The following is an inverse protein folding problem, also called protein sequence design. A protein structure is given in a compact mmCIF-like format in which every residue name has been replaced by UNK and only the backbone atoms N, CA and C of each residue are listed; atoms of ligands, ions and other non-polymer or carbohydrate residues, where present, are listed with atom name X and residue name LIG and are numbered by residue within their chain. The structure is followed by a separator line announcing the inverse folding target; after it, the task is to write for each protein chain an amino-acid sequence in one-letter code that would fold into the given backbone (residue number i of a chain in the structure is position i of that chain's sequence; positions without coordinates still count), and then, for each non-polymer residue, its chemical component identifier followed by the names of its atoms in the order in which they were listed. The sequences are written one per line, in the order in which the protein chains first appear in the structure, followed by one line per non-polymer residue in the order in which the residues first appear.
data_IF_893091482822
#
_entry.id   IF_893091482822
#
_cell.length_a   1.000
_cell.length_b   1.000
_cell.length_c   1.000
_cell.angle_alpha   90.00
_cell.angle_beta   90.00
_cell.angle_gamma   90.00
#
_symmetry.space_group_name_H-M   'P 1'
#
loop_
_entity.id
_entity.type
_entity.pdbx_description
1 polymer ?
#
# COMPACT_ATOMS: atom_id res chain seq x y z
N UNK A 1 -3.19 -16.73 7.91
CA UNK A 1 -3.81 -16.01 7.04
C UNK A 1 -3.28 -15.97 5.37
N UNK A 2 -4.48 -15.84 4.69
CA UNK A 2 -4.36 -15.39 3.43
C UNK A 2 -4.31 -14.24 2.82
N UNK A 3 -3.01 -14.08 2.12
CA UNK A 3 -2.99 -12.61 1.63
C UNK A 3 -3.34 -12.90 0.21
N UNK A 4 -4.48 -11.58 0.07
CA UNK A 4 -5.07 -11.61 -1.19
C UNK A 4 -4.36 -10.41 -1.89
N UNK A 5 -3.13 -10.00 -1.34
CA UNK A 5 -3.09 -8.83 -1.50
C UNK A 5 -1.44 -8.93 -1.26
N UNK A 6 -0.74 -7.66 -2.27
CA UNK A 6 0.59 -7.45 -1.35
C UNK A 6 0.16 -5.65 -1.02
N UNK A 7 0.34 -5.68 0.37
CA UNK A 7 0.28 -4.50 1.22
C UNK A 7 1.77 -3.60 1.51
N UNK A 8 2.18 -2.48 0.31
CA UNK A 8 3.27 -1.98 0.73
C UNK A 8 2.82 -0.51 1.60
N UNK A 9 3.62 -0.38 2.64
CA UNK A 9 3.37 0.83 3.81
C UNK A 9 4.60 1.48 3.76
N UNK A 10 4.01 2.33 3.56
CA UNK A 10 4.81 3.96 4.34
C UNK A 10 4.64 4.66 5.15
N UNK A 11 5.48 4.45 6.72
CA UNK A 11 5.16 5.05 7.30
C UNK A 11 7.17 5.70 8.00
N UNK A 12 6.73 6.61 9.09
CA UNK A 12 7.88 6.68 9.81
C UNK A 12 7.67 6.16 11.22
N UNK A 13 6.57 6.12 11.90
CA UNK A 13 6.58 5.08 12.98
C UNK A 13 6.18 3.94 13.58
N UNK A 14 6.95 3.30 12.50
CA UNK A 14 7.24 1.51 12.49
C UNK A 14 8.22 1.07 12.21
N UNK A 15 8.88 0.28 12.78
CA UNK A 15 10.09 -0.74 12.15
C UNK A 15 9.53 -1.62 11.27
N UNK A 16 10.63 -1.63 10.32
CA UNK A 16 10.75 -2.88 9.10
C UNK A 16 10.15 -4.12 9.71
N UNK A 17 10.71 -4.46 10.88
CA UNK A 17 10.36 -5.58 11.42
C UNK A 17 8.85 -6.10 12.57
N UNK A 18 8.30 -4.49 12.58
CA UNK A 18 6.98 -4.74 13.14
C UNK A 18 5.77 -5.12 12.04
N UNK A 19 6.24 -4.10 10.55
CA UNK A 19 5.08 -4.38 9.61
C UNK A 19 5.49 -6.02 9.03
N UNK A 20 6.77 -5.81 9.03
CA UNK A 20 7.04 -7.70 8.48
C UNK A 20 6.01 -8.61 9.23
N UNK A 21 6.19 -8.29 10.82
CA UNK A 21 5.21 -9.22 11.75
C UNK A 21 3.69 -9.35 11.58
N UNK A 22 3.31 -8.14 10.80
CA UNK A 22 2.09 -7.92 10.58
C UNK A 22 1.48 -8.04 8.70
N UNK A 23 2.87 -8.93 8.28
CA UNK A 23 2.59 -8.98 6.94
C UNK A 23 2.31 -8.46 5.52
N UNK A 24 3.32 -7.00 6.09
CA UNK A 24 3.71 -5.76 5.34
C UNK A 24 4.90 -5.63 4.92
N UNK A 25 4.57 -4.88 3.51
CA UNK A 25 6.00 -4.89 3.18
C UNK A 25 6.45 -3.02 3.58
N UNK A 26 7.59 -3.05 4.11
CA UNK A 26 7.74 -1.36 4.14
C UNK A 26 8.77 -1.06 2.85
N UNK A 27 8.20 0.46 2.35
CA UNK A 27 8.47 1.12 1.58
C UNK A 27 8.74 2.77 1.81
N UNK A 28 9.62 3.35 1.32
CA UNK A 28 10.41 3.95 1.79
C UNK A 28 9.78 5.57 0.78
N UNK A 29 9.50 5.21 -0.92
CA UNK A 29 9.07 6.22 -1.76
C UNK A 29 7.97 5.42 -2.39
N UNK A 30 6.45 6.37 -2.38
CA UNK A 30 5.68 5.95 -2.48
C UNK A 30 5.58 6.25 -4.68
N UNK A 31 6.35 6.73 -4.88
CA UNK A 31 6.64 7.60 -6.55
C UNK A 31 7.29 6.44 -7.36
N UNK A 32 8.04 6.11 -6.77
CA UNK A 32 8.87 4.80 -6.62
C UNK A 32 8.27 3.35 -6.97
N UNK A 33 7.53 3.33 -6.22
CA UNK A 33 6.54 1.57 -6.47
C UNK A 33 5.42 2.05 -7.54
N UNK A 34 5.05 3.44 -7.64
CA UNK A 34 3.92 3.72 -8.90
C UNK A 34 5.02 3.64 -10.01
N UNK A 35 6.12 4.40 -10.31
CA UNK A 35 7.03 4.06 -11.32
C UNK A 35 7.43 2.45 -11.85
N UNK A 36 7.56 1.95 -10.92
CA UNK A 36 7.84 0.37 -11.13
C UNK A 36 6.91 -0.44 -11.36
N UNK A 37 5.27 0.24 -11.46
CA UNK A 37 4.32 -0.67 -11.89
C UNK A 37 4.41 -0.84 -12.97
N UNK A 38 3.56 -1.79 -13.76
CA UNK A 38 3.56 -2.39 -15.03
C UNK A 38 2.62 -1.20 -15.88
N UNK A 39 3.14 -0.47 -17.02
CA UNK A 39 2.77 0.50 -18.12
C UNK A 39 1.17 0.07 -18.29
N UNK A 40 0.56 -1.34 -18.38
CA UNK A 40 -0.73 -1.01 -17.96
C UNK A 40 -1.61 -1.31 -16.68
N UNK A 41 -0.90 -0.98 -16.12
CA UNK A 41 -1.33 -0.96 -14.69
C UNK A 41 -2.56 0.07 -14.55
N UNK A 42 -3.80 0.01 -14.27
CA UNK A 42 -4.58 1.74 -13.35
C UNK A 42 -4.30 1.82 -12.14
N UNK A 43 -4.01 3.13 -11.77
CA UNK A 43 -3.75 3.81 -10.48
C UNK A 43 -5.66 4.58 -9.94
N UNK A 44 -6.01 3.90 -8.76
CA UNK A 44 -6.86 4.01 -8.29
C UNK A 44 -6.68 5.19 -6.77
N UNK A 45 -6.61 6.27 -6.54
CA UNK A 45 -6.31 7.10 -5.29
C UNK A 45 -7.22 7.28 -4.37
N UNK A 46 -7.44 6.77 -3.21
CA UNK A 46 -8.57 7.21 -2.36
C UNK A 46 -8.06 8.03 -1.54
N UNK A 47 -7.96 9.90 -1.74
CA UNK A 47 -7.22 10.62 -0.42
C UNK A 47 -7.54 9.80 0.97
N UNK A 48 -7.55 10.66 2.22
CA UNK A 48 -8.02 10.35 3.43
C UNK A 48 -8.91 9.02 3.67
N UNK A 49 -8.04 8.18 3.47
CA UNK A 49 -9.08 6.50 3.46
C UNK A 49 -9.56 6.15 4.49
N UNK A 50 -9.31 6.34 5.81
CA UNK A 50 -10.11 5.99 6.91
C UNK A 50 -11.68 6.90 7.00
N UNK A 51 -11.50 7.88 5.91
CA UNK A 51 -13.23 8.87 5.97
C UNK A 51 -13.62 8.25 4.62
N UNK A 52 -13.07 7.31 4.10
CA UNK A 52 -13.69 7.18 2.86
C UNK A 52 -14.70 5.84 2.86
N UNK A 53 -15.68 5.71 2.55
CA UNK A 53 -16.27 4.64 2.47
C UNK A 53 -16.33 4.51 0.49
N UNK A 54 -15.33 3.28 -0.12
CA UNK A 54 -15.42 3.20 -1.20
C UNK A 54 -16.68 2.36 -1.73
N UNK A 55 -17.33 2.79 -3.21
CA UNK A 55 -18.49 1.70 -3.47
C UNK A 55 -17.96 1.15 -4.49
N UNK A 56 -18.69 -0.06 -5.36
CA UNK A 56 -18.51 -0.22 -6.33
C UNK A 56 -19.67 -0.37 -6.98
N UNK A 57 -19.91 0.61 -8.13
CA UNK A 57 -21.12 -0.04 -9.03
C UNK A 57 -21.15 -1.35 -10.07
#
# INVERSE_FOLDING_TARGET
IQMQAQVLVKTDRLSDAQLQAAHFEAIDDIQAVVDAADGDATICVLPEGPQTIPYIS
#
